data_IF_851664373889
#
_entry.id   IF_851664373889
#
_cell.length_a   1.000
_cell.length_b   1.000
_cell.length_c   1.000
_cell.angle_alpha   90.00
_cell.angle_beta   90.00
_cell.angle_gamma   90.00
#
_symmetry.space_group_name_H-M   'P 1'
#
loop_
_entity.id
_entity.type
_entity.pdbx_description
1 polymer ?
#
# COMPACT_ATOMS: atom_id res chain seq x y z
N UNK A 1 47.72 -0.62 -22.18
CA UNK A 1 46.45 -0.07 -22.78
C UNK A 1 45.37 -1.23 -22.75
N UNK A 2 45.66 -2.38 -22.92
CA UNK A 2 44.82 -2.80 -23.00
C UNK A 2 43.80 -3.91 -21.51
N UNK A 3 45.04 -4.00 -20.56
CA UNK A 3 44.37 -4.02 -19.31
C UNK A 3 43.50 -2.98 -18.53
N UNK A 4 43.30 -1.36 -19.31
CA UNK A 4 42.98 -0.70 -18.37
C UNK A 4 41.22 -0.75 -19.36
N UNK A 5 41.69 -0.81 -20.59
CA UNK A 5 40.04 -0.84 -21.56
C UNK A 5 39.14 -1.89 -20.85
N UNK A 6 40.03 -2.46 -21.04
CA UNK A 6 39.20 -4.44 -20.19
C UNK A 6 38.95 -3.84 -18.69
N UNK A 7 39.15 -3.29 -17.76
CA UNK A 7 38.93 -2.76 -16.67
C UNK A 7 37.70 -1.83 -16.81
N UNK A 8 37.60 -1.08 -17.86
CA UNK A 8 36.38 0.18 -18.05
C UNK A 8 35.15 -0.64 -18.07
N UNK A 9 35.88 -1.98 -19.28
CA UNK A 9 34.46 -2.42 -20.03
C UNK A 9 33.54 -3.41 -18.90
N UNK A 10 34.18 -3.81 -17.74
CA UNK A 10 33.97 -4.33 -16.70
C UNK A 10 33.29 -3.63 -16.33
N UNK A 11 33.88 -2.53 -15.68
CA UNK A 11 33.27 -1.60 -14.62
C UNK A 11 31.95 -0.83 -15.46
N UNK A 12 31.64 -0.94 -16.75
CA UNK A 12 30.67 0.11 -17.43
C UNK A 12 29.44 -1.23 -17.08
N UNK A 13 29.73 -2.57 -17.62
CA UNK A 13 28.87 -3.83 -17.73
C UNK A 13 28.38 -3.75 -16.04
N UNK A 14 29.04 -3.99 -14.97
CA UNK A 14 28.68 -3.94 -13.94
C UNK A 14 27.09 -2.83 -13.70
N UNK A 15 28.11 -1.53 -14.08
CA UNK A 15 27.07 -0.22 -13.66
C UNK A 15 26.08 -0.26 -14.28
N UNK A 16 25.67 -0.73 -15.47
CA UNK A 16 24.47 -0.91 -16.30
C UNK A 16 23.99 -2.66 -15.97
N UNK A 17 23.84 -3.51 -15.17
CA UNK A 17 23.73 -4.28 -14.45
C UNK A 17 22.62 -4.30 -13.83
N UNK A 18 23.44 -3.28 -12.72
CA UNK A 18 23.11 -2.60 -11.79
C UNK A 18 22.07 -1.33 -11.62
N UNK A 19 21.93 -0.79 -12.31
CA UNK A 19 21.16 -0.22 -13.41
C UNK A 19 20.21 -0.88 -13.47
N UNK A 20 19.99 -1.42 -14.35
CA UNK A 20 18.48 -2.65 -14.83
C UNK A 20 18.15 -2.96 -13.70
N UNK A 21 19.08 -3.66 -12.67
CA UNK A 21 18.15 -4.35 -11.62
C UNK A 21 17.18 -3.40 -11.06
N UNK A 22 18.00 -2.15 -10.84
CA UNK A 22 17.32 -1.27 -9.69
C UNK A 22 16.05 -0.73 -10.59
N UNK A 23 15.80 -0.92 -11.73
CA UNK A 23 14.85 -0.33 -12.75
C UNK A 23 13.75 -1.62 -12.39
N UNK A 24 14.49 -2.78 -12.38
CA UNK A 24 13.14 -3.74 -12.50
C UNK A 24 12.58 -3.76 -11.30
N UNK A 25 13.52 -3.71 -9.91
CA UNK A 25 12.68 -3.88 -7.99
C UNK A 25 12.18 -2.55 -8.18
N UNK A 26 11.91 -1.57 -9.20
CA UNK A 26 10.88 -0.09 -8.62
C UNK A 26 9.62 -0.32 -9.25
N UNK A 27 10.12 -1.30 -10.66
CA UNK A 27 8.45 -1.56 -11.40
C UNK A 27 7.69 -2.85 -10.99
N UNK A 28 8.81 -3.78 -10.56
CA UNK A 28 7.71 -4.39 -9.25
C UNK A 28 7.63 -4.29 -7.90
N UNK A 29 7.95 -3.20 -7.15
CA UNK A 29 7.02 -2.24 -6.32
C UNK A 29 6.38 -1.72 -6.73
N UNK A 30 6.40 -1.18 -8.47
CA UNK A 30 4.66 -0.82 -8.46
C UNK A 30 3.71 -1.38 -8.83
N UNK A 31 4.11 -2.48 -9.39
CA UNK A 31 2.89 -3.79 -9.46
C UNK A 31 2.20 -4.30 -7.69
N UNK A 32 3.50 -4.29 -6.98
CA UNK A 32 3.20 -4.92 -5.73
C UNK A 32 2.10 -3.87 -4.86
N UNK A 33 2.27 -2.50 -5.10
CA UNK A 33 1.36 -1.59 -4.32
C UNK A 33 0.35 -1.42 -5.25
N UNK A 34 0.40 -0.95 -6.71
CA UNK A 34 -1.11 -1.75 -7.60
C UNK A 34 -1.71 -2.65 -6.90
N UNK A 35 -1.79 -3.47 -6.70
CA UNK A 35 -1.88 -5.20 -6.62
C UNK A 35 -2.68 -4.80 -5.15
N UNK A 36 -2.06 -4.35 -4.15
CA UNK A 36 -2.60 -4.35 -2.34
C UNK A 36 -3.84 -2.59 -2.79
N UNK A 37 -3.62 -1.65 -3.56
CA UNK A 37 -4.30 -0.72 -3.60
C UNK A 37 -5.64 -1.24 -4.30
N UNK A 38 -5.33 -2.01 -5.29
CA UNK A 38 -6.14 -2.36 -6.23
C UNK A 38 -7.55 -3.22 -5.19
N UNK A 39 -6.81 -4.29 -4.24
CA UNK A 39 -7.43 -4.88 -3.60
C UNK A 39 -8.13 -4.59 -2.32
N UNK A 40 -7.63 -3.66 -1.70
CA UNK A 40 -7.72 -3.16 -0.13
C UNK A 40 -9.01 -2.26 -0.99
N UNK A 41 -8.89 -1.37 -2.03
CA UNK A 41 -10.52 -0.39 -2.58
C UNK A 41 -11.67 -1.43 -3.52
N UNK A 42 -11.42 -2.59 -3.47
CA UNK A 42 -12.64 -3.45 -4.41
C UNK A 42 -13.67 -3.71 -3.48
N UNK A 43 -15.05 -2.98 -4.57
CA UNK A 43 -16.48 -2.92 -3.85
C UNK A 43 -16.79 -3.50 -3.04
N UNK A 44 -16.86 -5.23 -3.28
CA UNK A 44 -17.13 -5.94 -2.61
C UNK A 44 -16.50 -5.79 -1.15
N UNK A 45 -14.83 -5.41 -0.81
CA UNK A 45 -14.65 -5.48 0.43
C UNK A 45 -14.79 -4.12 1.21
N UNK A 46 -14.75 -2.85 0.22
CA UNK A 46 -15.24 -1.95 0.91
C UNK A 46 -16.13 -1.81 1.61
N UNK A 47 -17.62 -2.54 1.29
CA UNK A 47 -19.03 -3.25 1.78
C UNK A 47 -19.14 -3.73 2.49
N UNK A 48 -18.37 -5.16 2.64
CA UNK A 48 -18.02 -5.72 4.12
C UNK A 48 -17.51 -5.16 5.11
N UNK A 49 -16.37 -4.26 4.96
CA UNK A 49 -15.59 -3.34 5.83
C UNK A 49 -16.63 -2.01 6.91
N UNK A 50 -17.66 -1.48 5.60
CA UNK A 50 -18.59 -0.62 6.05
C UNK A 50 -19.56 -0.98 6.93
N UNK A 51 -20.18 -2.52 6.89
CA UNK A 51 -21.04 -3.02 7.63
C UNK A 51 -21.03 -2.39 9.38
N UNK A 52 -21.68 -2.48 9.71
CA UNK A 52 -21.89 -2.38 11.09
C UNK A 52 -21.31 -3.66 11.78
N UNK A 53 -20.49 -3.22 12.49
CA UNK A 53 -19.77 -5.21 13.11
C UNK A 53 -19.01 -4.49 14.04
N UNK A 54 -18.39 -5.49 15.09
CA UNK A 54 -17.73 -5.42 16.39
C UNK A 54 -16.33 -5.26 15.95
N UNK A 55 -15.60 -4.65 17.27
CA UNK A 55 -14.48 -4.81 16.29
C UNK A 55 -13.49 -6.02 16.07
N UNK A 56 -12.76 -5.94 15.58
CA UNK A 56 -11.89 -6.94 14.82
C UNK A 56 -10.82 -7.25 16.00
N UNK A 57 -10.83 -8.82 16.33
CA UNK A 57 -9.86 -9.25 17.32
C UNK A 57 -8.10 -8.95 16.06
N UNK A 58 -7.20 -8.50 16.97
CA UNK A 58 -5.84 -8.92 16.53
C UNK A 58 -5.67 -9.64 15.32
N UNK A 59 -5.84 -11.18 15.89
CA UNK A 59 -5.61 -12.27 15.28
C UNK A 59 -6.38 -12.28 13.70
N UNK A 60 -7.90 -11.78 13.67
CA UNK A 60 -8.67 -11.68 12.44
C UNK A 60 -8.13 -10.53 10.88
N UNK A 61 -7.79 -9.12 12.09
CA UNK A 61 -7.10 -8.16 11.44
C UNK A 61 -6.02 -8.40 10.53
N UNK A 62 -4.54 -9.42 11.29
CA UNK A 62 -3.95 -9.94 10.81
C UNK A 62 -4.25 -10.82 9.75
N UNK A 63 -4.84 -12.02 10.07
CA UNK A 63 -5.17 -12.70 8.58
C UNK A 63 -5.83 -11.70 7.58
N UNK A 64 -6.92 -10.69 7.60
CA UNK A 64 -6.84 -10.20 6.56
C UNK A 64 -5.84 -9.40 5.82
N UNK A 65 -5.27 -8.37 6.91
CA UNK A 65 -3.81 -7.70 6.28
C UNK A 65 -2.78 -9.14 5.68
N UNK A 66 -2.35 -10.33 6.03
CA UNK A 66 -1.93 -11.40 5.48
C UNK A 66 -2.51 -11.33 3.52
N UNK A 67 -4.08 -11.51 3.70
CA UNK A 67 -4.59 -11.87 2.80
C UNK A 67 -4.38 -10.91 1.44
N UNK A 68 -4.39 -9.44 2.03
CA UNK A 68 -3.87 -8.13 1.23
C UNK A 68 -2.73 -8.04 0.99
N UNK A 69 -1.82 -8.68 1.43
CA UNK A 69 -0.39 -9.04 1.05
C UNK A 69 -0.30 -9.63 0.00
N UNK A 70 -0.31 -10.80 0.72
CA UNK A 70 -0.45 -12.00 -0.62
C UNK A 70 -1.24 -11.61 -2.01
N UNK A 71 -2.39 -10.81 -2.18
CA UNK A 71 -2.44 -11.08 -3.26
C UNK A 71 -2.17 -10.18 -4.12
N UNK A 72 -0.84 -9.58 -3.97
CA UNK A 72 0.07 -9.08 -4.90
C UNK A 72 0.97 -10.08 -4.99
N UNK A 73 1.97 -9.88 -6.10
CA UNK A 73 3.07 -11.26 -6.32
C UNK A 73 4.30 -11.25 -5.33
N UNK A 74 4.43 -10.36 -4.28
CA UNK A 74 5.32 -10.43 -3.52
C UNK A 74 5.28 -11.40 -2.36
N UNK A 75 6.30 -12.27 -1.94
CA UNK A 75 6.24 -13.34 -1.42
C UNK A 75 7.29 -12.84 -0.40
N UNK A 76 6.66 -12.90 0.81
CA UNK A 76 7.23 -12.55 2.34
C UNK A 76 7.43 -13.99 3.13
N UNK A 77 8.56 -13.56 4.19
CA UNK A 77 8.47 -15.15 4.97
C UNK A 77 7.52 -14.92 5.86
N UNK A 78 7.45 -15.33 6.67
CA UNK A 78 6.54 -15.29 8.18
C UNK A 78 6.83 -14.44 9.08
N UNK A 79 7.95 -14.22 9.33
CA UNK A 79 9.07 -13.28 9.84
C UNK A 79 9.37 -11.94 9.31
N UNK A 80 8.87 -11.82 8.25
CA UNK A 80 8.73 -10.55 7.09
C UNK A 80 7.65 -9.88 7.23
N UNK A 81 6.44 -11.03 7.16
CA UNK A 81 5.33 -10.64 7.25
C UNK A 81 4.39 -10.01 8.69
N UNK A 82 5.01 -10.88 9.54
CA UNK A 82 5.07 -10.21 11.01
C UNK A 82 5.47 -8.93 11.10
N UNK A 83 6.62 -8.51 10.88
CA UNK A 83 7.26 -7.51 10.92
C UNK A 83 6.10 -6.11 10.24
N UNK A 84 6.36 -6.32 8.95
CA UNK A 84 5.48 -5.60 8.21
C UNK A 84 4.05 -5.15 8.66
N UNK A 85 3.41 -6.20 9.55
CA UNK A 85 1.90 -5.96 10.12
C UNK A 85 2.08 -5.24 11.54
N UNK A 86 3.03 -5.36 12.14
CA UNK A 86 3.52 -4.67 13.41
C UNK A 86 3.99 -3.35 12.97
N UNK A 87 4.67 -3.09 12.18
CA UNK A 87 4.95 -1.60 11.57
C UNK A 87 3.79 -0.78 11.03
N UNK A 88 3.16 -1.67 9.86
CA UNK A 88 1.42 -0.83 9.74
C UNK A 88 0.46 -0.41 11.23
N UNK A 89 0.68 -1.33 11.85
CA UNK A 89 -0.04 -1.49 13.11
C UNK A 89 0.67 -0.17 13.81
N UNK A 90 1.99 -0.07 14.39
CA UNK A 90 2.47 0.99 14.61
C UNK A 90 2.61 2.64 14.29
N UNK A 91 2.31 2.55 13.18
CA UNK A 91 2.35 3.88 12.40
C UNK A 91 0.99 4.23 12.52
N UNK A 92 -0.20 3.09 11.90
CA UNK A 92 -1.66 3.42 12.51
C UNK A 92 -1.60 4.29 13.81
N UNK A 93 -1.26 3.64 14.63
CA UNK A 93 -1.37 3.57 16.17
C UNK A 93 -1.12 5.12 15.87
N UNK A 94 0.33 5.20 15.46
CA UNK A 94 0.53 6.66 16.21
C UNK A 94 -0.03 7.93 15.44
N UNK A 95 -0.58 7.88 14.13
CA UNK A 95 -1.73 8.75 13.26
C UNK A 95 -2.81 9.05 14.41
N UNK A 96 -3.47 7.63 14.51
CA UNK A 96 -4.71 8.03 15.61
C UNK A 96 -4.53 8.50 16.97
N UNK A 97 -3.05 8.11 17.63
CA UNK A 97 -2.83 8.77 18.41
C UNK A 97 -2.19 10.37 18.84
N UNK A 98 -2.29 10.82 17.27
CA UNK A 98 -1.99 12.17 17.05
C UNK A 98 -2.98 13.26 16.86
N UNK A 99 -4.11 12.08 16.46
CA UNK A 99 -5.00 13.56 16.32
C UNK A 99 -5.75 14.01 17.46
N UNK A 100 -6.13 15.12 17.23
CA UNK A 100 -6.98 15.93 18.32
C UNK A 100 -8.47 16.09 18.43
N UNK A 101 -9.28 16.19 17.83
CA UNK A 101 -10.42 15.64 17.51
C UNK A 101 -10.92 14.39 16.93
N UNK A 102 -11.92 13.18 16.93
CA UNK A 102 -12.32 12.43 16.57
C UNK A 102 -12.71 12.60 14.78
N UNK A 103 -13.16 13.69 14.41
CA UNK A 103 -13.31 13.72 13.03
C UNK A 103 -12.21 13.73 12.37
N UNK A 104 -10.83 14.21 12.64
CA UNK A 104 -9.52 14.28 11.90
C UNK A 104 -9.30 12.49 11.44
N UNK A 105 -9.98 11.84 11.78
CA UNK A 105 -9.85 9.95 12.29
C UNK A 105 -10.10 10.04 10.55
N UNK A 106 -11.08 10.53 10.17
CA UNK A 106 -11.43 10.70 8.95
C UNK A 106 -10.61 11.35 7.53
N UNK A 107 -10.49 12.78 8.26
CA UNK A 107 -9.30 13.60 7.37
C UNK A 107 -8.27 12.43 7.20
N UNK A 108 -7.25 11.99 8.07
CA UNK A 108 -6.29 11.14 8.37
C UNK A 108 -6.48 10.05 7.01
N UNK A 109 -8.04 9.22 7.26
CA UNK A 109 -8.44 8.41 5.89
C UNK A 109 -8.35 8.91 4.50
N UNK A 110 -8.73 10.07 4.56
CA UNK A 110 -9.10 10.42 3.28
C UNK A 110 -7.68 11.18 2.72
N UNK A 111 -6.34 11.42 3.71
CA UNK A 111 -4.90 11.55 3.25
C UNK A 111 -4.58 10.42 2.56
N UNK A 112 -4.77 9.52 3.03
CA UNK A 112 -4.37 7.83 2.59
C UNK A 112 -4.60 7.22 1.43
N UNK A 113 -6.09 7.80 1.21
CA UNK A 113 -7.01 7.49 -0.43
C UNK A 113 -6.44 8.50 -0.99
N UNK A 114 -5.86 9.94 -0.94
CA UNK A 114 -5.52 10.87 -1.72
C UNK A 114 -3.70 10.31 -2.34
N UNK A 115 -3.58 9.75 -0.93
CA UNK A 115 -1.78 8.95 -0.87
C UNK A 115 -2.16 7.88 -2.01
N UNK A 116 -2.98 7.10 -2.19
CA UNK A 116 -3.24 6.23 -2.94
C UNK A 116 -3.15 6.17 -4.39
N UNK A 117 -4.14 7.46 -4.29
CA UNK A 117 -4.26 8.28 -5.85
C UNK A 117 -3.02 8.46 -6.48
N UNK A 118 -2.06 8.98 -5.52
CA UNK A 118 -0.55 9.40 -6.21
C UNK A 118 0.49 8.36 -6.36
N UNK A 119 -0.08 6.94 -5.68
CA UNK A 119 1.08 5.65 -6.37
C UNK A 119 0.73 5.20 -7.24
N UNK A 120 -0.64 5.18 -7.35
CA UNK A 120 -1.28 4.11 -8.21
C UNK A 120 -1.30 4.22 -9.40
N UNK A 121 -0.28 5.51 -10.05
CA UNK A 121 -0.45 6.21 -11.28
C UNK A 121 -1.70 6.76 -11.75
N UNK A 122 -1.93 7.21 -13.19
CA UNK A 122 -3.27 7.64 -13.58
C UNK A 122 -4.32 6.23 -14.85
N UNK A 123 -4.15 5.43 -13.87
CA UNK A 123 -4.66 4.24 -14.03
C UNK A 123 -6.10 4.32 -13.65
N UNK A 124 -7.21 4.04 -15.38
CA UNK A 124 -8.22 4.62 -14.79
C UNK A 124 -9.15 3.87 -14.12
N UNK A 125 -9.05 2.49 -13.88
CA UNK A 125 -9.61 1.13 -13.06
C UNK A 125 -9.28 1.72 -11.49
N UNK A 126 -8.32 1.98 -11.27
CA UNK A 126 -7.89 2.13 -9.87
C UNK A 126 -8.54 3.44 -9.45
N UNK A 127 -8.22 4.63 -10.21
CA UNK A 127 -8.71 5.59 -9.63
C UNK A 127 -10.27 5.80 -9.75
N UNK A 128 -10.89 5.09 -10.40
CA UNK A 128 -12.26 4.69 -10.27
C UNK A 128 -12.65 4.28 -8.86
N UNK A 129 -12.21 2.93 -8.64
CA UNK A 129 -12.04 2.73 -7.22
C UNK A 129 -11.61 3.88 -5.94
N UNK A 130 -10.62 4.78 -6.27
CA UNK A 130 -10.33 5.22 -5.36
C UNK A 130 -11.33 6.15 -5.35
N UNK A 131 -11.92 6.71 -6.29
CA UNK A 131 -12.91 7.50 -6.17
C UNK A 131 -14.38 6.88 -5.51
N UNK A 132 -14.73 5.78 -5.80
CA UNK A 132 -15.67 4.96 -4.77
C UNK A 132 -15.72 5.16 -3.46
N UNK A 133 -13.82 4.84 -2.93
CA UNK A 133 -14.25 4.97 -1.92
C UNK A 133 -13.98 6.55 -1.06
N UNK A 134 -13.40 7.01 -1.48
CA UNK A 134 -13.86 8.79 -1.72
C UNK A 134 -15.13 8.87 -1.14
N UNK A 135 -16.30 8.52 -1.86
CA UNK A 135 -17.75 8.71 -1.54
C UNK A 135 -18.13 8.13 -0.90
N UNK A 136 -17.80 6.80 -0.23
CA UNK A 136 -18.25 6.16 0.70
C UNK A 136 -17.98 6.89 2.16
N UNK A 137 -16.56 6.93 2.42
CA UNK A 137 -15.97 8.04 3.57
C UNK A 137 -16.37 9.16 3.26
N UNK A 138 -16.64 9.39 2.35
CA UNK A 138 -17.39 10.95 2.42
C UNK A 138 -18.67 11.40 2.67
N UNK A 139 -19.65 10.17 2.39
CA UNK A 139 -21.15 10.07 2.89
C UNK A 139 -20.85 9.44 4.59
N UNK A 140 -19.92 9.17 5.00
CA UNK A 140 -19.83 9.02 7.00
C UNK A 140 -19.88 10.29 7.45
N UNK A 141 -19.06 11.21 6.66
CA UNK A 141 -18.91 13.00 7.27
C UNK A 141 -20.04 13.57 6.82
N UNK A 142 -20.82 13.02 6.14
CA UNK A 142 -22.20 14.29 5.74
C UNK A 142 -23.09 13.37 6.85
N UNK A 143 -23.70 11.98 6.73
CA UNK A 143 -24.70 11.37 7.45
C UNK A 143 -24.32 11.57 8.85
N UNK A 144 -22.70 11.71 9.93
CA UNK A 144 -22.61 11.69 10.94
C UNK A 144 -22.73 10.66 11.18
N UNK A 145 -21.92 10.25 12.31
CA UNK A 145 -21.73 9.69 13.60
C UNK A 145 -22.57 10.28 14.60
#
# INVERSE_FOLDING_TARGET
PAIIDRIRSTVNYSSHSFQNQKNISEEKGDLVLHDIISQTLKQKYLHEIFKPQNMFSRRHMRAMFERLAHSSIMRLSESSMEKLFDLTLMMTKYQIQSVVMPEQILTVTMNHLSGMRRIAKQEDDIQELIRNAHAMVGQLVFYGI
#
